data_IF_429993696957
#
_entry.id   IF_429993696957
#
_cell.length_a   1.000
_cell.length_b   1.000
_cell.length_c   1.000
_cell.angle_alpha   90.00
_cell.angle_beta   90.00
_cell.angle_gamma   90.00
#
_symmetry.space_group_name_H-M   'P 1'
#
loop_
_entity.id
_entity.type
_entity.pdbx_description
1 polymer ?
#
# COMPACT_ATOMS: atom_id res chain seq x y z
N UNK A 1 89.60 -13.67 48.24
CA UNK A 1 89.66 -12.99 47.05
C UNK A 1 88.51 -13.58 46.30
N UNK A 2 87.04 -13.06 46.09
CA UNK A 2 86.20 -13.90 45.31
C UNK A 2 86.30 -13.03 43.82
N UNK A 3 86.17 -12.77 42.69
CA UNK A 3 85.92 -12.64 41.74
C UNK A 3 84.73 -12.72 41.42
N UNK A 4 83.76 -11.95 41.11
CA UNK A 4 82.10 -11.85 40.82
C UNK A 4 82.38 -11.48 39.34
N UNK A 5 82.40 -12.39 38.50
CA UNK A 5 82.27 -11.76 36.74
C UNK A 5 80.57 -11.74 36.73
N UNK A 6 80.01 -10.17 36.19
CA UNK A 6 78.31 -9.96 35.97
C UNK A 6 78.33 -10.96 34.46
N UNK A 7 77.79 -11.41 34.41
CA UNK A 7 77.40 -12.08 32.67
C UNK A 7 76.03 -10.58 32.46
N UNK A 8 76.14 -9.68 31.75
CA UNK A 8 75.17 -9.20 31.45
C UNK A 8 74.33 -9.91 30.45
N UNK A 9 73.40 -10.49 30.40
CA UNK A 9 72.21 -10.87 29.95
C UNK A 9 71.22 -9.96 28.57
N UNK A 10 71.43 -10.05 27.86
CA UNK A 10 71.19 -8.90 26.39
C UNK A 10 69.73 -9.39 26.29
N UNK A 11 68.49 -8.82 27.24
CA UNK A 11 67.28 -8.77 26.30
C UNK A 11 67.11 -8.47 25.35
N UNK A 12 67.07 -8.64 24.01
CA UNK A 12 66.21 -8.90 22.85
C UNK A 12 64.66 -9.04 22.80
N UNK A 13 64.19 -7.43 22.68
CA UNK A 13 62.43 -7.70 22.78
C UNK A 13 62.35 -7.94 21.27
N UNK A 14 61.62 -9.42 21.52
CA UNK A 14 60.92 -9.85 20.21
C UNK A 14 59.85 -9.00 19.92
N UNK A 15 59.89 -8.15 18.99
CA UNK A 15 58.85 -7.40 18.45
C UNK A 15 57.98 -8.54 17.14
N UNK A 16 57.03 -8.98 17.73
CA UNK A 16 55.90 -9.83 17.12
C UNK A 16 55.31 -8.95 16.12
N UNK A 17 54.95 -8.74 14.73
CA UNK A 17 54.36 -8.40 13.81
C UNK A 17 52.37 -8.98 14.02
N UNK A 18 51.64 -8.41 14.98
CA UNK A 18 50.52 -8.29 14.83
C UNK A 18 49.91 -7.79 13.35
N UNK A 19 49.90 -9.26 13.03
CA UNK A 19 49.08 -8.94 11.68
C UNK A 19 48.07 -9.04 11.97
N UNK A 20 47.07 -7.10 12.22
CA UNK A 20 45.56 -7.59 12.29
C UNK A 20 45.58 -7.65 10.18
N UNK A 21 44.96 -9.14 10.22
CA UNK A 21 43.91 -9.58 9.23
C UNK A 21 42.29 -8.55 9.44
N UNK A 22 42.25 -7.37 8.88
CA UNK A 22 41.04 -6.55 8.77
C UNK A 22 40.50 -7.49 7.71
N UNK A 23 38.98 -8.55 8.52
CA UNK A 23 38.15 -9.44 7.64
C UNK A 23 37.67 -7.40 7.22
N UNK A 24 37.77 -7.31 5.69
CA UNK A 24 36.82 -6.20 5.10
C UNK A 24 35.32 -7.05 4.82
N UNK A 25 34.51 -7.16 5.69
CA UNK A 25 33.06 -7.38 5.80
C UNK A 25 33.15 -6.56 4.33
N UNK A 26 32.55 -7.43 3.35
CA UNK A 26 31.99 -6.56 2.23
C UNK A 26 30.68 -7.05 2.68
N UNK A 27 30.03 -5.86 2.87
CA UNK A 27 27.92 -6.24 3.43
C UNK A 27 27.64 -5.80 2.39
N UNK A 28 27.20 -6.06 1.23
CA UNK A 28 26.10 -6.19 0.25
C UNK A 28 25.35 -6.07 1.20
N UNK A 29 24.91 -5.23 2.01
CA UNK A 29 23.53 -4.40 2.48
C UNK A 29 22.81 -4.44 1.24
N UNK A 30 21.31 -5.53 1.32
CA UNK A 30 20.20 -5.31 0.06
C UNK A 30 19.99 -3.86 0.06
N UNK A 31 20.14 -3.21 -1.40
CA UNK A 31 19.62 -2.42 -2.06
C UNK A 31 18.74 -1.94 -1.30
N UNK A 32 18.17 -1.00 -0.72
CA UNK A 32 17.00 -0.46 0.07
C UNK A 32 15.75 -0.38 -0.71
N UNK A 33 15.15 -1.29 -1.10
CA UNK A 33 13.63 -1.28 -1.37
C UNK A 33 12.80 -0.17 -1.06
N UNK A 34 13.03 1.30 -1.57
CA UNK A 34 11.87 1.93 -1.46
C UNK A 34 10.62 1.77 -1.80
N UNK A 35 10.18 1.10 -2.72
CA UNK A 35 9.02 0.70 -2.92
C UNK A 35 8.05 -0.16 -1.40
N UNK A 36 8.77 -1.28 -1.32
CA UNK A 36 8.59 -2.37 -0.23
C UNK A 36 8.32 -1.70 0.94
N UNK A 37 9.29 -0.61 1.52
CA UNK A 37 8.82 0.60 2.54
C UNK A 37 8.08 1.11 2.16
N UNK A 38 7.71 1.86 1.29
CA UNK A 38 6.97 2.69 1.20
C UNK A 38 5.12 1.65 1.24
N UNK A 39 5.20 0.82 0.53
CA UNK A 39 4.18 -0.32 0.54
C UNK A 39 4.12 -0.91 2.34
N UNK A 40 5.20 -1.18 3.25
CA UNK A 40 4.58 -1.22 4.57
C UNK A 40 4.63 -0.36 5.28
N UNK A 41 4.86 1.08 5.10
CA UNK A 41 3.99 1.90 5.64
C UNK A 41 2.36 2.54 5.50
N UNK A 42 2.33 2.24 4.02
CA UNK A 42 1.54 2.34 3.58
C UNK A 42 0.27 1.45 4.46
N UNK A 43 0.64 0.15 4.80
CA UNK A 43 -0.14 -0.88 5.59
C UNK A 43 -0.41 -0.34 6.82
N UNK A 44 0.65 0.16 7.64
CA UNK A 44 0.72 0.61 9.19
C UNK A 44 -0.31 1.87 9.02
N UNK A 45 -0.05 2.96 8.17
CA UNK A 45 -1.32 3.59 7.72
C UNK A 45 -2.95 3.73 7.61
N UNK A 46 -2.96 2.55 6.85
CA UNK A 46 -4.34 2.16 7.03
C UNK A 46 -4.70 1.54 8.55
N UNK A 47 -3.87 0.67 9.15
CA UNK A 47 -4.01 0.22 10.30
C UNK A 47 -4.43 1.49 11.53
N UNK A 48 -3.64 2.48 11.00
CA UNK A 48 -3.87 3.44 12.23
C UNK A 48 -5.11 4.38 11.82
N UNK A 49 -5.91 4.52 10.83
CA UNK A 49 -6.94 4.75 10.25
C UNK A 49 -8.23 3.57 10.27
N UNK A 50 -7.77 2.41 10.88
CA UNK A 50 -9.30 2.09 11.26
C UNK A 50 -9.14 1.89 13.24
N UNK A 51 -8.19 2.31 13.54
CA UNK A 51 -7.90 2.90 14.64
C UNK A 51 -8.58 4.42 15.43
N UNK A 52 -9.06 5.05 14.13
CA UNK A 52 -9.22 6.04 14.01
C UNK A 52 -8.19 7.19 14.37
N UNK A 53 -6.73 6.91 14.30
CA UNK A 53 -5.56 7.59 14.22
C UNK A 53 -5.16 7.88 13.35
N UNK A 54 -6.00 9.65 12.73
CA UNK A 54 -5.63 10.07 11.63
C UNK A 54 -4.08 10.71 11.67
N UNK A 55 -3.15 10.84 13.04
CA UNK A 55 -2.38 11.64 13.10
C UNK A 55 -0.97 10.60 12.62
N UNK A 56 -1.47 9.35 13.27
CA UNK A 56 -0.30 8.43 12.88
C UNK A 56 -0.33 8.00 11.35
N UNK A 57 -1.41 7.55 10.73
CA UNK A 57 -2.03 7.22 10.04
C UNK A 57 -0.66 8.18 8.25
N UNK A 58 -1.21 9.65 9.20
CA UNK A 58 -0.93 10.84 8.24
C UNK A 58 0.82 10.76 8.02
N UNK A 59 1.41 10.55 9.30
CA UNK A 59 2.62 10.43 9.19
C UNK A 59 3.49 9.51 8.37
N UNK A 60 2.83 8.22 8.85
CA UNK A 60 2.91 7.09 8.01
C UNK A 60 2.73 7.17 6.87
N UNK A 61 1.59 7.92 5.73
CA UNK A 61 1.51 8.04 4.74
C UNK A 61 2.55 9.14 3.75
N UNK A 62 2.87 9.80 4.79
CA UNK A 62 4.00 11.24 4.42
C UNK A 62 5.65 10.44 3.96
N UNK A 63 5.76 9.25 5.25
CA UNK A 63 7.50 8.62 4.94
C UNK A 63 6.65 7.73 3.57
N UNK A 64 5.41 7.02 3.59
CA UNK A 64 5.51 6.60 2.51
C UNK A 64 5.88 7.11 0.90
N UNK A 65 5.08 8.26 1.09
CA UNK A 65 5.44 9.47 0.04
C UNK A 65 6.92 9.99 -0.31
N UNK A 66 7.75 10.10 0.61
CA UNK A 66 8.92 10.24 0.64
C UNK A 66 9.82 8.75 0.02
N UNK A 67 9.67 7.73 0.50
CA UNK A 67 10.19 6.72 -0.04
C UNK A 67 9.72 6.31 -1.93
N UNK A 68 8.34 6.69 -1.94
CA UNK A 68 8.39 6.63 -3.22
C UNK A 68 7.04 7.39 -3.92
N UNK A 69 7.66 8.51 -4.38
CA UNK A 69 6.57 9.65 -4.45
C UNK A 69 5.65 8.99 -6.07
N UNK A 70 6.21 8.46 -6.49
CA UNK A 70 5.32 8.09 -8.07
C UNK A 70 5.08 6.46 -7.77
N UNK A 71 4.68 5.96 -6.64
CA UNK A 71 3.80 4.71 -6.61
C UNK A 71 2.59 5.12 -6.28
N UNK A 72 2.12 4.36 -7.04
CA UNK A 72 0.46 4.37 -7.14
C UNK A 72 -0.47 3.88 -5.99
N UNK A 73 0.12 3.04 -5.47
CA UNK A 73 -0.30 2.42 -3.92
C UNK A 73 -0.99 3.83 -2.61
N UNK A 74 0.73 4.69 -2.91
CA UNK A 74 0.70 5.28 -1.80
C UNK A 74 -0.63 6.76 -1.93
N UNK A 75 -0.52 7.21 -3.56
CA UNK A 75 -1.63 8.23 -3.59
C UNK A 75 -3.09 7.61 -3.42
N UNK A 76 -3.31 6.57 -3.50
CA UNK A 76 -4.46 5.72 -3.94
C UNK A 76 -4.76 5.68 -1.94
N UNK A 77 -3.86 5.55 -1.07
CA UNK A 77 -3.59 5.40 0.66
C UNK A 77 -4.16 6.91 1.04
N UNK A 78 -3.31 7.89 0.14
CA UNK A 78 -3.81 9.46 0.42
C UNK A 78 -5.32 9.47 -0.16
N UNK A 79 -5.90 8.90 -1.07
CA UNK A 79 -6.93 9.47 -1.43
C UNK A 79 -7.98 8.75 -0.30
N UNK A 80 -7.72 8.04 0.36
CA UNK A 80 -8.42 7.25 1.33
C UNK A 80 -8.90 7.87 2.56
N UNK A 81 -7.04 8.39 2.89
CA UNK A 81 -6.84 9.13 3.88
C UNK A 81 -7.70 10.45 4.08
N UNK A 82 -7.63 10.76 2.97
CA UNK A 82 -8.60 12.41 2.88
C UNK A 82 -9.98 12.54 2.80
N UNK A 83 -10.92 11.06 1.85
CA UNK A 83 -11.76 10.60 2.38
C UNK A 83 -12.02 10.49 3.91
N UNK A 84 -11.32 10.18 4.39
CA UNK A 84 -11.55 9.76 6.05
C UNK A 84 -11.52 11.21 6.73
N UNK A 85 -10.69 11.97 6.44
CA UNK A 85 -10.74 13.37 6.85
C UNK A 85 -12.42 14.11 6.71
N UNK A 86 -12.66 13.96 5.41
CA UNK A 86 -14.40 14.74 5.06
C UNK A 86 -13.29 15.89 4.06
N UNK A 87 -12.20 15.31 3.11
CA UNK A 87 -11.68 16.31 2.36
C UNK A 87 -11.42 15.41 0.93
N UNK A 88 -13.16 16.01 0.54
CA UNK A 88 -13.48 15.30 -0.86
C UNK A 88 -12.44 15.60 -1.83
N UNK A 89 -12.40 17.10 -2.14
CA UNK A 89 -11.48 17.46 -3.09
C UNK A 89 -9.95 17.02 -3.08
N UNK A 90 -9.16 16.60 -2.34
CA UNK A 90 -7.67 16.26 -1.76
C UNK A 90 -7.82 14.56 -1.99
N UNK A 91 -9.03 13.83 -1.88
CA UNK A 91 -9.22 12.67 -1.98
C UNK A 91 -9.40 12.38 -3.65
N UNK A 92 -10.03 12.94 -4.05
CA UNK A 92 -10.47 13.30 -5.49
C UNK A 92 -8.74 13.26 -6.48
N UNK A 93 -8.45 14.39 -5.94
CA UNK A 93 -6.71 14.75 -6.40
C UNK A 93 -6.02 13.44 -6.65
N UNK A 94 -5.80 12.88 -5.38
CA UNK A 94 -4.99 12.29 -4.94
C UNK A 94 -5.41 10.55 -5.67
N UNK A 95 -7.12 9.98 -5.97
CA UNK A 95 -7.36 8.88 -6.67
C UNK A 95 -7.06 9.24 -8.15
N UNK A 96 -6.76 10.46 -8.93
CA UNK A 96 -6.83 11.05 -10.33
C UNK A 96 -4.94 10.42 -10.50
N UNK A 97 -4.14 11.16 -9.29
CA UNK A 97 -2.69 11.07 -9.39
C UNK A 97 -2.44 9.50 -9.24
N UNK A 98 -3.00 8.50 -8.50
CA UNK A 98 -2.79 6.92 -8.62
C UNK A 98 -3.32 6.73 -9.72
N UNK A 99 -4.66 6.88 -10.78
CA UNK A 99 -4.75 6.33 -12.15
C UNK A 99 -3.69 6.82 -13.03
N UNK A 100 -3.36 8.08 -12.54
CA UNK A 100 -2.23 8.58 -13.70
C UNK A 100 -0.93 8.15 -13.68
N UNK A 101 -0.62 7.61 -12.36
CA UNK A 101 0.57 6.63 -12.33
C UNK A 101 0.44 5.45 -12.51
N UNK A 102 -0.43 4.67 -12.54
CA UNK A 102 -0.78 3.16 -12.76
C UNK A 102 -2.09 3.17 -13.19
N UNK A 103 -2.60 2.91 -14.16
CA UNK A 103 -4.15 3.23 -14.56
C UNK A 103 -4.67 1.41 -14.74
N UNK A 104 -3.89 0.51 -14.47
CA UNK A 104 -3.94 -0.80 -14.12
C UNK A 104 -4.05 -1.43 -12.69
N UNK A 105 -4.21 -0.44 -12.04
CA UNK A 105 -4.87 -1.19 -10.88
C UNK A 105 -6.03 -1.08 -10.09
N UNK A 106 -6.79 -2.44 -10.33
CA UNK A 106 -8.15 -2.72 -10.16
C UNK A 106 -8.71 -2.15 -9.08
N UNK A 107 -7.57 -2.38 -7.93
CA UNK A 107 -8.22 -1.87 -6.66
C UNK A 107 -8.24 -0.34 -6.43
N UNK A 108 -7.55 0.35 -6.71
CA UNK A 108 -7.79 1.79 -6.82
C UNK A 108 -8.71 2.48 -7.78
N UNK A 109 -8.86 1.80 -9.47
CA UNK A 109 -9.80 2.01 -10.22
C UNK A 109 -11.13 1.58 -9.14
N UNK A 110 -11.42 0.74 -8.33
CA UNK A 110 -12.25 0.17 -7.38
C UNK A 110 -12.60 1.24 -6.75
N UNK A 111 -11.97 1.62 -5.85
CA UNK A 111 -11.57 2.74 -4.52
C UNK A 111 -12.27 3.81 -5.04
N UNK A 112 -11.45 4.38 -6.32
CA UNK A 112 -12.03 5.70 -6.92
C UNK A 112 -13.44 5.65 -7.25
N UNK A 113 -14.05 4.54 -8.01
CA UNK A 113 -15.72 4.14 -8.13
C UNK A 113 -16.37 4.19 -7.48
N UNK A 114 -16.20 3.92 -5.98
CA UNK A 114 -16.84 3.92 -4.78
C UNK A 114 -17.15 4.81 -4.23
N UNK A 115 -15.91 6.15 -4.40
CA UNK A 115 -15.91 7.29 -3.81
C UNK A 115 -16.32 8.45 -4.91
N UNK A 116 -16.25 8.23 -5.98
CA UNK A 116 -17.72 9.05 -6.95
C UNK A 116 -18.90 8.24 -7.11
N UNK A 117 -19.12 7.27 -6.21
CA UNK A 117 -20.61 6.99 -6.26
C UNK A 117 -21.34 7.68 -5.39
N UNK A 118 -20.34 7.62 -4.06
CA UNK A 118 -20.68 8.54 -2.90
C UNK A 118 -20.69 10.18 -3.15
N UNK A 119 -20.13 10.76 -3.94
CA UNK A 119 -20.39 11.47 -4.63
C UNK A 119 -21.33 12.01 -5.57
N UNK A 120 -22.36 10.77 -6.06
CA UNK A 120 -23.71 11.46 -6.62
C UNK A 120 -22.78 11.28 -8.26
N UNK A 121 -21.81 11.17 -8.31
CA UNK A 121 -20.99 10.85 -9.72
C UNK A 121 -21.35 9.89 -10.41
N UNK A 122 -22.18 9.12 -10.12
CA UNK A 122 -22.74 7.26 -10.90
C UNK A 122 -22.33 6.74 -11.84
N UNK A 123 -22.53 7.96 -13.24
CA UNK A 123 -21.85 7.36 -14.63
C UNK A 123 -20.31 7.17 -14.80
N UNK A 124 -19.74 8.47 -13.84
CA UNK A 124 -18.28 8.68 -14.05
C UNK A 124 -17.66 7.15 -12.95
N UNK A 125 -18.58 7.06 -11.61
CA UNK A 125 -18.28 5.69 -10.74
C UNK A 125 -18.06 4.70 -11.39
N UNK A 126 -19.80 3.81 -12.15
CA UNK A 126 -19.52 3.17 -13.56
C UNK A 126 -18.37 2.73 -14.12
N UNK A 127 -18.04 3.77 -14.97
CA UNK A 127 -16.47 3.54 -15.71
C UNK A 127 -15.45 3.44 -15.02
N UNK A 128 -15.22 3.79 -13.67
CA UNK A 128 -14.09 3.27 -13.02
C UNK A 128 -13.99 1.86 -12.52
N UNK A 129 -15.63 1.46 -12.45
CA UNK A 129 -15.75 0.32 -12.14
C UNK A 129 -15.66 -0.83 -13.58
N UNK A 130 -16.11 -0.50 -14.28
CA UNK A 130 -15.83 -1.18 -15.13
C UNK A 130 -14.42 -1.56 -15.54
N UNK A 131 -13.90 -0.35 -15.75
CA UNK A 131 -12.27 -0.51 -16.09
C UNK A 131 -11.68 -1.18 -15.02
N UNK A 132 -11.91 -1.38 -13.44
CA UNK A 132 -11.59 -2.46 -12.41
C UNK A 132 -11.77 -3.82 -13.00
N UNK A 133 -12.78 -4.24 -12.99
CA UNK A 133 -13.53 -5.08 -13.81
C UNK A 133 -12.94 -5.99 -14.67
N UNK A 134 -11.88 -4.98 -16.01
CA UNK A 134 -11.21 -5.53 -17.02
C UNK A 134 -9.94 -5.02 -16.72
N UNK A 135 -8.78 -4.83 -15.53
CA UNK A 135 -7.82 -4.99 -14.66
C UNK A 135 -6.88 -6.11 -15.11
N UNK A 136 -6.06 -6.61 -15.63
CA UNK A 136 -4.84 -7.42 -15.55
C UNK A 136 -5.37 -7.80 -14.42
N UNK A 137 -5.30 -9.29 -13.93
CA UNK A 137 -4.66 -9.97 -12.74
C UNK A 137 -5.28 -9.26 -11.22
N UNK A 138 -6.79 -8.74 -11.93
CA UNK A 138 -7.68 -7.97 -10.87
C UNK A 138 -8.40 -9.17 -9.99
N UNK A 139 -8.22 -9.48 -8.49
CA UNK A 139 -8.93 -10.69 -8.26
C UNK A 139 -10.02 -10.53 -7.45
N UNK A 140 -10.44 -8.95 -7.19
CA UNK A 140 -11.45 -8.65 -6.27
C UNK A 140 -12.53 -8.23 -6.90
N UNK A 141 -13.15 -9.11 -8.42
CA UNK A 141 -14.08 -8.35 -9.04
C UNK A 141 -15.26 -8.74 -8.09
N UNK A 142 -15.57 -9.50 -7.27
CA UNK A 142 -16.93 -9.51 -6.30
C UNK A 142 -17.21 -8.18 -6.11
N UNK A 143 -16.01 -7.96 -4.89
CA UNK A 143 -16.37 -6.80 -4.84
C UNK A 143 -16.76 -5.31 -5.39
N UNK A 144 -16.12 -5.40 -6.76
CA UNK A 144 -16.48 -4.42 -7.50
C UNK A 144 -18.20 -4.74 -8.45
N UNK A 145 -18.26 -5.77 -8.22
CA UNK A 145 -19.86 -6.16 -8.46
C UNK A 145 -21.01 -5.35 -7.46
N UNK A 146 -20.50 -6.02 -6.00
CA UNK A 146 -21.33 -5.45 -5.15
C UNK A 146 -21.27 -3.82 -4.80
N UNK A 147 -20.39 -3.03 -5.53
CA UNK A 147 -19.82 -1.65 -5.41
C UNK A 147 -21.02 -0.94 -6.64
N UNK A 148 -20.52 -2.10 -8.03
CA UNK A 148 -21.59 -1.39 -8.77
C UNK A 148 -23.20 -1.69 -8.45
N UNK A 149 -23.68 -2.21 -7.88
CA UNK A 149 -24.75 -2.97 -7.45
C UNK A 149 -25.17 -1.95 -6.39
N UNK A 150 -24.36 -1.60 -5.59
CA UNK A 150 -24.65 -0.37 -4.75
C UNK A 150 -24.51 1.14 -4.87
N UNK A 151 -24.20 1.46 -6.06
CA UNK A 151 -23.72 2.34 -6.74
C UNK A 151 -25.42 2.64 -7.79
N UNK A 152 -25.90 1.23 -8.17
CA UNK A 152 -26.79 1.08 -9.40
C UNK A 152 -28.46 1.39 -8.45
N UNK A 153 -28.43 0.72 -7.04
CA UNK A 153 -29.41 1.26 -5.77
C UNK A 153 -29.06 2.69 -5.56
N UNK A 154 -28.99 3.67 -5.65
CA UNK A 154 -28.10 4.90 -5.25
C UNK A 154 -28.41 5.49 -6.07
N UNK A 155 -28.43 5.23 -7.47
CA UNK A 155 -29.00 5.89 -9.12
C UNK A 155 -30.08 5.92 -9.26
N UNK A 156 -30.72 4.91 -8.02
CA UNK A 156 -31.94 4.04 -8.72
C UNK A 156 -31.91 3.33 -10.08
N UNK A 157 -30.91 2.67 -10.68
CA UNK A 157 -30.66 2.29 -11.92
C UNK A 157 -30.76 0.83 -12.01
N UNK A 158 -32.06 0.51 -11.49
CA UNK A 158 -32.25 -1.28 -11.83
C UNK A 158 -31.84 -2.22 -12.57
N UNK A 159 -31.71 -1.89 -13.63
CA UNK A 159 -31.16 -2.67 -14.63
C UNK A 159 -29.66 -2.82 -14.62
N UNK A 160 -29.04 -1.65 -13.90
CA UNK A 160 -27.89 -2.35 -13.77
C UNK A 160 -27.38 -2.95 -12.51
N UNK A 161 -28.25 -2.67 -11.31
CA UNK A 161 -28.64 -3.21 -10.02
C UNK A 161 -28.47 -4.75 -10.45
N UNK A 162 -29.37 -5.17 -11.39
CA UNK A 162 -29.70 -6.45 -11.42
C UNK A 162 -29.06 -7.44 -11.96
N UNK A 163 -28.12 -6.29 -13.52
CA UNK A 163 -26.97 -7.09 -14.29
C UNK A 163 -25.70 -7.37 -13.17
N UNK A 164 -25.91 -6.81 -12.44
CA UNK A 164 -24.37 -6.63 -11.18
C UNK A 164 -24.95 -7.86 -10.45
N UNK A 165 -25.94 -7.80 -9.73
CA UNK A 165 -26.16 -8.94 -9.15
C UNK A 165 -26.13 -10.55 -9.42
N UNK A 166 -26.79 -10.44 -10.46
CA UNK A 166 -26.20 -11.37 -11.22
C UNK A 166 -25.04 -11.75 -11.56
N UNK A 167 -23.79 -10.90 -12.13
CA UNK A 167 -22.75 -11.21 -12.21
C UNK A 167 -22.00 -11.48 -10.93
N UNK A 168 -22.59 -11.26 -9.61
CA UNK A 168 -21.94 -11.11 -8.18
C UNK A 168 -22.30 -12.93 -8.00
N UNK A 169 -23.56 -13.24 -8.61
CA UNK A 169 -23.91 -14.72 -8.12
C UNK A 169 -23.41 -15.58 -8.63
N UNK A 170 -23.27 -15.54 -10.19
CA UNK A 170 -22.08 -16.58 -10.66
C UNK A 170 -20.46 -16.72 -9.88
N UNK A 171 -20.01 -16.16 -9.80
CA UNK A 171 -18.84 -16.01 -8.77
C UNK A 171 -18.88 -16.09 -8.05
N UNK A 172 -19.53 -15.36 -6.73
CA UNK A 172 -20.04 -15.39 -5.63
C UNK A 172 -21.26 -15.77 -4.61
N UNK A 173 -22.18 -17.12 -4.95
CA UNK A 173 -23.18 -16.88 -4.91
C UNK A 173 -23.78 -17.04 -3.46
N UNK A 174 -22.87 -17.19 -2.45
CA UNK A 174 -23.13 -16.85 -1.43
C UNK A 174 -23.48 -15.93 -0.69
N UNK A 175 -22.30 -14.67 -1.47
CA UNK A 175 -21.96 -13.11 -1.24
C UNK A 175 -23.12 -12.77 -1.56
N UNK A 176 -23.62 -13.28 -2.88
CA UNK A 176 -24.43 -12.62 -4.07
C UNK A 176 -26.25 -12.44 -2.76
N UNK A 177 -26.24 -13.41 -2.20
CA UNK A 177 -27.79 -13.96 -1.57
C UNK A 177 -27.69 -13.05 -0.38
N UNK A 178 -26.45 -13.14 0.80
CA UNK A 178 -26.15 -11.93 1.87
C UNK A 178 -26.53 -11.10 1.03
N UNK A 179 -25.89 -9.99 -0.15
CA UNK A 179 -26.17 -9.14 -0.67
C UNK A 179 -27.51 -8.62 -0.93
N UNK A 180 -28.05 -9.38 -1.36
CA UNK A 180 -29.56 -9.37 -1.86
C UNK A 180 -30.42 -9.19 -0.42
N UNK A 181 -30.30 -9.76 0.53
CA UNK A 181 -31.10 -9.51 1.95
C UNK A 181 -31.18 -8.47 2.42
N UNK A 182 -29.45 -7.47 2.17
CA UNK A 182 -29.63 -6.12 2.65
C UNK A 182 -29.99 -5.05 1.97
N UNK A 183 -29.95 -5.72 0.55
CA UNK A 183 -30.85 -4.26 -0.64
C UNK A 183 -32.30 -4.89 -1.03
N UNK A 184 -33.00 -5.32 -0.03
CA UNK A 184 -34.54 -4.94 -0.54
C UNK A 184 -35.56 -4.46 0.98
#
# INVERSE_FOLDING_TARGET
MVNIQFIFYRFVPFIFPFLFSACVVHSDAPDFDKQAAAKARVELALGYLQQQDGSQAKLNLDKALSYAPKYSLVHAALAYFYQQQGDMERAKQAYLTAIKLDDKQGDVLNNFGAFLCAQGEYQAAYKQFIQALNSPQYYHQADTYENLALCALSAKDQKIYQENLTALEKIAPERAKKFAQFTK
#
